data_IF_778748332049
#
_entry.id   IF_778748332049
#
_cell.length_a   1.000
_cell.length_b   1.000
_cell.length_c   1.000
_cell.angle_alpha   90.00
_cell.angle_beta   90.00
_cell.angle_gamma   90.00
#
_symmetry.space_group_name_H-M   'P 1'
#
loop_
_entity.id
_entity.type
_entity.pdbx_description
1 polymer ?
#
# COMPACT_ATOMS: atom_id res chain seq x y z
N UNK A 1 -20.60 -46.01 -49.76
CA UNK A 1 -20.44 -46.05 -48.25
C UNK A 1 -20.10 -44.36 -47.54
N UNK A 2 -20.85 -43.75 -46.99
CA UNK A 2 -20.55 -43.07 -46.76
C UNK A 2 -20.01 -42.50 -45.18
N UNK A 3 -18.92 -42.23 -44.74
CA UNK A 3 -18.58 -41.64 -43.39
C UNK A 3 -18.79 -40.18 -43.45
N UNK A 4 -19.76 -39.69 -43.03
CA UNK A 4 -19.86 -38.66 -42.45
C UNK A 4 -19.22 -38.27 -40.96
N UNK A 5 -17.97 -37.96 -40.58
CA UNK A 5 -17.66 -37.90 -38.95
C UNK A 5 -18.10 -36.47 -38.30
N UNK A 6 -18.90 -36.32 -38.39
CA UNK A 6 -19.46 -34.68 -37.49
C UNK A 6 -18.76 -35.27 -35.79
N UNK A 7 -18.92 -33.94 -35.11
CA UNK A 7 -18.77 -34.34 -33.48
C UNK A 7 -17.55 -33.76 -33.17
N UNK A 8 -16.60 -32.66 -32.64
CA UNK A 8 -17.65 -31.67 -32.10
C UNK A 8 -16.68 -30.63 -31.84
N UNK A 9 -17.50 -29.50 -32.08
CA UNK A 9 -17.16 -27.88 -31.66
C UNK A 9 -17.73 -27.65 -30.51
N UNK A 10 -16.63 -27.65 -29.39
CA UNK A 10 -16.58 -27.78 -27.86
C UNK A 10 -16.44 -26.10 -27.88
N UNK A 11 -17.67 -25.46 -27.04
CA UNK A 11 -17.90 -23.95 -27.05
C UNK A 11 -17.16 -23.46 -26.05
N UNK A 12 -16.35 -22.34 -26.23
CA UNK A 12 -16.50 -20.93 -26.00
C UNK A 12 -16.85 -20.69 -24.51
N UNK A 13 -15.59 -21.16 -23.81
CA UNK A 13 -15.66 -21.00 -22.04
C UNK A 13 -14.79 -19.46 -22.30
N UNK A 14 -14.94 -18.39 -22.56
CA UNK A 14 -14.39 -17.14 -22.65
C UNK A 14 -15.17 -16.83 -21.03
N UNK A 15 -14.19 -17.30 -20.04
CA UNK A 15 -14.50 -16.76 -18.59
C UNK A 15 -13.15 -16.05 -18.03
N UNK A 16 -12.20 -15.54 -19.43
CA UNK A 16 -10.98 -15.19 -19.20
C UNK A 16 -11.02 -13.49 -18.90
N UNK A 17 -12.00 -13.11 -19.82
CA UNK A 17 -12.18 -11.50 -19.51
C UNK A 17 -12.42 -10.53 -18.80
N UNK A 18 -13.27 -11.55 -17.41
CA UNK A 18 -13.60 -11.20 -16.03
C UNK A 18 -12.64 -10.70 -14.74
N UNK A 19 -11.08 -11.67 -15.01
CA UNK A 19 -10.18 -11.45 -14.13
C UNK A 19 -9.04 -10.78 -14.49
N UNK A 20 -9.05 -10.38 -15.58
CA UNK A 20 -8.01 -9.89 -15.87
C UNK A 20 -7.67 -8.14 -15.52
N UNK A 21 -8.78 -7.62 -15.51
CA UNK A 21 -9.12 -6.09 -14.71
C UNK A 21 -9.33 -6.19 -13.18
N UNK A 22 -9.64 -6.98 -12.66
CA UNK A 22 -9.30 -7.20 -11.24
C UNK A 22 -8.04 -7.00 -10.76
N UNK A 23 -7.42 -7.26 -11.59
CA UNK A 23 -5.67 -6.85 -10.76
C UNK A 23 -5.52 -5.87 -11.72
N UNK A 24 -5.76 -5.25 -12.04
CA UNK A 24 -5.27 -3.45 -12.70
C UNK A 24 -5.37 -2.65 -11.35
N UNK A 25 -4.49 -1.63 -11.68
CA UNK A 25 -4.96 -0.34 -10.87
C UNK A 25 -5.65 0.46 -11.70
N UNK A 26 -6.65 1.36 -10.86
CA UNK A 26 -7.72 2.40 -11.59
C UNK A 26 -6.96 3.17 -12.85
N UNK A 27 -7.12 3.04 -14.22
CA UNK A 27 -6.65 3.73 -15.56
C UNK A 27 -6.33 5.41 -15.47
N UNK A 28 -6.95 5.67 -14.13
CA UNK A 28 -6.80 7.27 -14.02
C UNK A 28 -6.10 7.65 -13.04
N UNK A 29 -5.90 6.76 -12.04
CA UNK A 29 -4.87 6.80 -10.61
C UNK A 29 -3.49 7.13 -11.61
N UNK A 30 -3.29 5.82 -12.61
CA UNK A 30 -1.71 5.63 -13.24
C UNK A 30 -1.76 6.47 -14.20
N UNK A 31 -2.95 7.31 -15.01
CA UNK A 31 -2.86 8.87 -15.82
C UNK A 31 -2.23 9.85 -15.23
N UNK A 32 -3.11 9.87 -13.79
CA UNK A 32 -2.87 11.24 -13.02
C UNK A 32 -0.87 11.36 -12.46
N UNK A 33 -0.47 9.98 -11.77
CA UNK A 33 0.79 9.98 -12.05
C UNK A 33 1.58 9.75 -13.29
N UNK A 34 1.72 9.16 -14.12
CA UNK A 34 2.25 9.78 -15.20
C UNK A 34 2.10 11.14 -16.13
N UNK A 35 1.32 12.09 -15.63
CA UNK A 35 1.24 13.08 -15.85
C UNK A 35 2.00 14.24 -15.03
N UNK A 36 2.69 13.70 -13.80
CA UNK A 36 3.25 14.71 -12.96
C UNK A 36 4.51 14.86 -13.32
N UNK A 37 5.20 13.90 -14.04
CA UNK A 37 6.44 14.22 -14.58
C UNK A 37 6.53 15.16 -15.70
N UNK A 38 5.14 15.17 -16.32
CA UNK A 38 5.50 15.78 -17.78
C UNK A 38 4.66 17.41 -17.84
N UNK A 39 5.12 18.13 -18.74
CA UNK A 39 4.84 19.76 -18.50
C UNK A 39 3.33 19.81 -18.96
N UNK A 40 3.05 20.95 -18.15
CA UNK A 40 0.77 21.21 -17.76
C UNK A 40 0.05 20.66 -18.87
N UNK A 41 0.53 21.08 -20.34
CA UNK A 41 -0.40 20.79 -21.44
C UNK A 41 0.42 19.59 -22.09
N UNK A 42 1.59 19.10 -22.12
CA UNK A 42 1.59 17.13 -22.76
C UNK A 42 0.24 15.94 -22.55
N UNK A 43 0.22 15.65 -23.65
CA UNK A 43 -1.13 14.51 -23.72
C UNK A 43 -0.51 13.45 -23.65
N UNK A 44 -1.39 12.28 -22.88
CA UNK A 44 -0.81 10.80 -22.68
C UNK A 44 -1.69 10.22 -23.88
N UNK A 45 -1.43 9.29 -24.65
CA UNK A 45 -2.30 8.73 -25.33
C UNK A 45 -3.25 7.32 -24.44
N UNK A 46 -4.37 7.18 -24.89
CA UNK A 46 -4.91 5.90 -24.50
C UNK A 46 -4.08 4.31 -24.02
N UNK A 47 -3.28 4.32 -25.53
CA UNK A 47 -2.27 3.22 -25.41
C UNK A 47 -1.31 3.09 -24.37
N UNK A 48 -0.81 4.36 -24.07
CA UNK A 48 0.42 4.89 -23.15
C UNK A 48 -0.13 3.93 -21.42
N UNK A 49 -1.58 4.57 -21.49
CA UNK A 49 -1.91 4.32 -20.18
C UNK A 49 -2.39 3.20 -19.49
N UNK A 50 -2.57 2.54 -20.72
CA UNK A 50 -3.01 0.55 -20.53
C UNK A 50 -1.23 -0.14 -20.35
N UNK A 51 -0.59 0.64 -21.36
CA UNK A 51 0.51 -0.08 -20.71
C UNK A 51 1.07 -0.19 -19.83
N UNK A 52 1.18 1.05 -19.45
CA UNK A 52 1.60 1.41 -18.44
C UNK A 52 0.81 1.07 -16.85
N UNK A 53 -0.49 0.95 -17.29
CA UNK A 53 -1.33 -0.11 -15.94
C UNK A 53 -1.29 -1.52 -15.95
N UNK A 54 -0.50 -1.92 -17.36
CA UNK A 54 -0.05 -3.50 -17.14
C UNK A 54 1.64 -3.59 -16.42
N UNK A 55 2.14 -2.65 -16.58
CA UNK A 55 3.98 -2.81 -16.41
C UNK A 55 3.62 -2.41 -14.93
N UNK A 56 2.75 -1.34 -14.48
CA UNK A 56 2.52 -1.39 -12.95
C UNK A 56 2.00 -2.44 -11.93
N UNK A 57 1.09 -3.14 -12.82
CA UNK A 57 0.38 -4.89 -11.93
C UNK A 57 2.03 -5.93 -12.23
N UNK A 58 2.44 -5.70 -13.09
CA UNK A 58 3.44 -6.61 -13.12
C UNK A 58 4.74 -6.73 -12.16
N UNK A 59 5.01 -4.94 -12.11
CA UNK A 59 6.32 -4.30 -11.15
C UNK A 59 5.79 -4.99 -9.91
N UNK A 60 4.65 -4.62 -9.47
CA UNK A 60 3.81 -4.94 -8.20
C UNK A 60 4.08 -6.62 -7.79
N UNK A 61 3.61 -8.06 -8.60
CA UNK A 61 3.83 -9.07 -8.79
C UNK A 61 5.37 -9.75 -8.55
N UNK A 62 6.29 -8.84 -9.24
CA UNK A 62 7.49 -8.95 -9.47
C UNK A 62 8.47 -8.98 -7.99
N UNK A 63 8.07 -7.55 -8.17
CA UNK A 63 8.69 -7.32 -6.49
C UNK A 63 8.21 -7.98 -5.01
N UNK A 64 6.79 -8.13 -5.09
CA UNK A 64 6.27 -9.27 -3.95
C UNK A 64 6.72 -10.53 -4.41
N UNK A 65 7.06 -11.13 -5.48
CA UNK A 65 7.72 -12.58 -5.52
C UNK A 65 8.80 -12.67 -5.15
N UNK A 66 9.60 -11.58 -5.40
CA UNK A 66 10.89 -11.51 -5.06
C UNK A 66 11.33 -11.64 -3.57
N UNK A 67 10.37 -10.52 -3.12
CA UNK A 67 10.45 -10.44 -1.32
C UNK A 67 9.65 -12.37 -0.62
N UNK A 68 8.48 -13.08 -1.31
CA UNK A 68 7.86 -13.68 -0.86
C UNK A 68 9.19 -14.87 -1.17
N UNK A 69 9.91 -14.86 -1.97
CA UNK A 69 10.89 -15.92 -2.29
C UNK A 69 11.88 -15.88 -1.15
N UNK A 70 12.45 -14.61 -0.53
CA UNK A 70 13.01 -14.30 0.50
C UNK A 70 12.78 -14.99 2.23
N UNK A 71 11.55 -14.51 1.92
CA UNK A 71 10.52 -14.48 2.97
C UNK A 71 10.69 -16.20 3.45
N UNK A 72 10.34 -16.61 2.46
CA UNK A 72 10.18 -18.30 2.31
C UNK A 72 11.23 -18.85 3.01
N UNK A 73 12.98 -18.29 1.99
CA UNK A 73 13.89 -18.87 2.65
C UNK A 73 14.06 -18.71 3.86
N UNK A 74 13.70 -18.05 4.53
CA UNK A 74 13.50 -17.43 6.09
C UNK A 74 12.90 -18.64 6.82
N UNK A 75 12.57 -19.08 6.16
CA UNK A 75 11.28 -19.96 7.04
C UNK A 75 9.81 -19.10 7.30
N UNK A 76 9.46 -17.57 7.20
CA UNK A 76 8.25 -17.32 7.73
C UNK A 76 7.49 -17.94 6.32
N UNK A 77 6.15 -17.46 6.73
CA UNK A 77 4.95 -17.38 6.10
C UNK A 77 4.37 -15.86 5.92
N UNK A 78 4.97 -14.99 6.58
CA UNK A 78 4.35 -13.32 6.49
C UNK A 78 5.43 -12.84 6.05
N UNK A 79 5.24 -12.17 4.71
CA UNK A 79 6.39 -11.31 4.12
C UNK A 79 6.28 -9.94 4.94
N UNK A 80 7.15 -9.01 5.39
CA UNK A 80 7.13 -8.00 5.88
C UNK A 80 7.65 -6.60 5.28
N UNK A 81 7.46 -5.45 5.63
CA UNK A 81 8.42 -4.26 5.38
C UNK A 81 9.69 -4.72 4.62
N UNK A 82 10.76 -5.51 5.88
CA UNK A 82 12.36 -5.72 5.26
C UNK A 82 12.13 -6.69 4.51
N UNK A 83 11.31 -7.45 3.81
CA UNK A 83 11.28 -8.13 2.56
C UNK A 83 11.08 -7.27 1.19
N UNK A 84 10.34 -6.39 1.73
CA UNK A 84 10.04 -5.50 0.26
C UNK A 84 11.46 -4.52 0.06
N UNK A 85 12.07 -4.54 0.98
CA UNK A 85 13.50 -3.35 1.04
C UNK A 85 14.30 -3.98 0.36
N UNK A 86 14.36 -4.94 1.14
CA UNK A 86 15.33 -6.44 0.24
C UNK A 86 15.42 -6.82 -1.29
N UNK A 87 14.21 -6.45 -1.33
CA UNK A 87 14.01 -7.10 -2.61
C UNK A 87 14.02 -5.79 -3.67
N UNK A 88 13.63 -4.92 -3.46
CA UNK A 88 13.74 -3.41 -4.03
C UNK A 88 15.26 -3.46 -4.50
N UNK A 89 16.51 -4.02 -3.70
CA UNK A 89 17.60 -3.50 -3.88
C UNK A 89 18.57 -4.54 -4.56
N UNK A 90 17.92 -6.05 -3.93
CA UNK A 90 18.19 -7.36 -4.98
C UNK A 90 18.13 -6.87 -6.23
N UNK A 91 17.00 -6.29 -7.11
CA UNK A 91 16.10 -5.91 -8.26
C UNK A 91 16.61 -4.83 -8.82
N UNK A 92 18.00 -3.83 -8.24
CA UNK A 92 18.81 -2.62 -8.42
C UNK A 92 17.55 -1.30 -8.71
N UNK A 93 16.94 -1.72 -8.06
CA UNK A 93 15.93 -0.41 -7.16
C UNK A 93 16.42 0.52 -6.41
N UNK A 94 17.57 0.78 -6.09
CA UNK A 94 18.25 0.73 -4.72
C UNK A 94 17.94 2.33 -4.34
N UNK A 95 18.02 3.10 -5.48
CA UNK A 95 17.53 4.76 -4.93
C UNK A 95 15.90 4.71 -4.64
N UNK A 96 14.79 3.81 -4.68
CA UNK A 96 13.64 3.81 -4.36
C UNK A 96 13.78 2.78 -2.67
N UNK A 97 14.39 1.82 -2.64
CA UNK A 97 15.03 0.82 -1.25
C UNK A 97 15.51 1.69 -0.29
N UNK A 98 16.42 2.77 -0.31
CA UNK A 98 17.05 3.63 0.34
C UNK A 98 16.16 4.24 1.23
N UNK A 99 14.87 5.18 0.60
CA UNK A 99 14.20 5.74 1.15
C UNK A 99 12.72 4.97 1.89
N UNK A 100 12.41 4.00 0.72
CA UNK A 100 11.75 3.40 1.93
C UNK A 100 12.27 2.54 2.95
N UNK A 101 13.63 2.29 3.45
CA UNK A 101 13.91 1.62 4.51
C UNK A 101 13.61 2.71 5.37
N UNK A 102 14.01 4.12 5.07
CA UNK A 102 13.71 5.44 6.32
C UNK A 102 12.46 5.80 6.80
N UNK A 103 11.83 5.37 5.55
CA UNK A 103 10.20 5.41 6.08
C UNK A 103 9.49 4.26 7.08
N UNK A 104 9.95 3.09 6.97
CA UNK A 104 9.46 2.27 7.45
C UNK A 104 10.03 1.96 9.21
N UNK A 105 11.29 2.73 9.12
CA UNK A 105 11.45 3.03 10.62
C UNK A 105 10.87 4.18 11.30
N UNK A 106 10.61 4.64 10.44
CA UNK A 106 9.94 6.03 11.06
C UNK A 106 8.48 5.53 11.65
N UNK A 107 7.70 4.96 10.24
CA UNK A 107 6.68 4.25 10.20
C UNK A 107 7.03 3.23 11.70
N UNK A 108 7.45 2.56 12.46
CA UNK A 108 7.38 1.37 13.29
C UNK A 108 7.52 2.55 14.10
N UNK A 109 8.10 3.44 14.74
CA UNK A 109 8.15 4.42 15.61
C UNK A 109 6.82 4.88 16.11
N UNK A 110 6.44 5.51 14.90
CA UNK A 110 4.81 6.55 15.15
C UNK A 110 4.03 4.81 15.35
N UNK A 111 3.96 4.06 15.11
CA UNK A 111 2.70 3.01 15.36
C UNK A 111 3.21 2.27 16.96
N UNK A 112 4.24 2.14 16.73
CA UNK A 112 5.05 2.00 18.27
C UNK A 112 4.61 3.42 19.41
N UNK A 113 4.84 4.78 19.31
CA UNK A 113 4.30 5.62 19.95
C UNK A 113 2.92 5.66 20.10
N UNK A 114 1.99 5.22 18.94
CA UNK A 114 0.35 4.97 19.61
C UNK A 114 0.19 3.55 20.14
N UNK A 115 0.71 2.65 20.45
CA UNK A 115 0.69 1.74 21.29
C UNK A 115 1.04 2.03 22.95
N UNK A 116 2.22 2.60 22.71
CA UNK A 116 2.43 3.12 24.06
C UNK A 116 1.37 4.37 25.00
N UNK A 117 0.92 4.80 23.73
CA UNK A 117 -0.07 5.94 24.09
C UNK A 117 -1.49 5.34 24.43
N UNK A 118 -1.86 4.21 23.88
CA UNK A 118 -3.46 3.62 24.26
C UNK A 118 -2.45 3.04 25.61
N UNK A 119 -1.84 2.47 26.08
CA UNK A 119 -1.40 1.48 27.19
C UNK A 119 -1.29 2.75 27.97
N UNK A 120 -0.88 3.85 28.26
CA UNK A 120 -0.83 5.54 29.45
C UNK A 120 -2.14 5.30 29.51
N UNK A 121 -3.10 5.49 28.70
CA UNK A 121 -4.48 5.51 29.08
C UNK A 121 -5.21 4.81 29.49
N UNK A 122 -5.01 3.81 28.91
CA UNK A 122 -5.41 2.22 30.14
C UNK A 122 -5.12 2.13 31.36
N UNK A 123 -3.77 2.56 31.31
CA UNK A 123 -3.19 2.88 32.84
C UNK A 123 -3.81 3.72 34.00
N UNK A 124 -4.31 5.13 33.40
CA UNK A 124 -4.36 6.29 33.72
C UNK A 124 -5.83 5.74 34.23
N UNK A 125 -6.82 5.56 33.14
CA UNK A 125 -8.24 4.60 33.63
C UNK A 125 -8.71 3.64 34.91
N UNK A 126 -6.98 3.22 35.32
CA UNK A 126 -6.80 2.27 35.98
C UNK A 126 -6.43 2.66 37.76
N UNK A 127 -6.71 3.71 37.88
CA UNK A 127 -5.96 4.61 39.13
C UNK A 127 -7.26 5.70 39.58
N UNK A 128 -8.61 5.71 39.64
CA UNK A 128 -9.40 6.27 40.02
C UNK A 128 -10.73 5.69 40.60
N UNK A 129 -10.39 5.03 41.97
CA UNK A 129 -11.22 4.09 42.57
C UNK A 129 -10.83 4.23 43.79
N UNK A 130 -10.55 5.52 44.42
CA UNK A 130 -10.81 6.37 45.52
C UNK A 130 -11.20 7.35 45.98
N UNK A 131 -12.59 7.77 46.42
CA UNK A 131 -13.37 9.12 46.51
C UNK A 131 -13.07 9.47 47.14
N UNK A 132 -12.26 11.19 47.47
CA UNK A 132 -13.04 11.93 48.17
C UNK A 132 -13.27 13.01 47.36
N UNK A 133 -14.10 13.91 47.60
CA UNK A 133 -15.00 15.52 47.45
C UNK A 133 -14.12 16.48 47.77
N UNK A 134 -13.60 17.67 47.05
CA UNK A 134 -13.70 19.40 47.39
C UNK A 134 -12.97 19.59 46.06
N UNK A 135 -13.29 20.74 45.52
CA UNK A 135 -12.97 22.33 45.12
C UNK A 135 -12.73 22.74 44.15
N UNK A 136 -14.47 23.46 43.26
CA UNK A 136 -13.67 24.46 42.25
C UNK A 136 -12.72 25.42 42.05
N UNK A 137 -12.48 26.03 40.75
CA UNK A 137 -12.31 26.85 40.34
C UNK A 137 -10.92 27.07 39.38
N UNK A 138 -11.18 27.48 38.53
CA UNK A 138 -10.41 28.18 37.13
C UNK A 138 -8.83 28.21 36.72
N UNK A 139 -8.34 27.65 35.25
CA UNK A 139 -8.56 28.59 34.03
C UNK A 139 -8.69 28.40 33.11
N UNK A 140 -8.86 29.06 32.21
CA UNK A 140 -9.45 29.30 30.87
C UNK A 140 -8.30 30.03 29.92
N UNK A 141 -8.41 29.30 29.21
CA UNK A 141 -7.31 29.38 27.85
C UNK A 141 -7.63 28.55 26.62
N UNK A 142 -8.38 28.76 25.82
CA UNK A 142 -7.65 27.55 24.61
C UNK A 142 -6.93 28.80 23.68
N UNK A 143 -5.85 28.37 22.26
CA UNK A 143 -7.16 27.43 21.44
C UNK A 143 -6.07 26.26 20.29
N UNK A 144 -6.97 25.75 19.80
CA UNK A 144 -6.66 24.96 18.06
C UNK A 144 -4.90 25.13 17.67
N UNK A 145 -3.84 24.35 17.81
CA UNK A 145 -2.83 24.54 17.20
C UNK A 145 -2.63 23.30 16.67
N UNK A 146 -3.14 22.99 15.37
CA UNK A 146 -2.34 21.11 14.72
C UNK A 146 -3.45 21.64 12.83
N UNK A 147 -3.48 22.54 12.42
CA UNK A 147 -4.12 22.34 11.15
C UNK A 147 -3.33 23.10 10.44
N UNK A 148 -1.81 23.65 10.41
CA UNK A 148 -1.32 24.20 9.13
C UNK A 148 -0.16 23.22 9.53
N UNK A 149 0.48 22.41 8.88
CA UNK A 149 2.06 22.48 8.46
C UNK A 149 2.05 21.23 7.69
N UNK A 150 1.49 21.07 6.29
CA UNK A 150 1.83 20.01 5.40
C UNK A 150 1.80 20.75 3.74
N UNK A 151 2.62 21.91 4.06
CA UNK A 151 3.07 22.95 3.07
C UNK A 151 4.18 23.48 3.33
N UNK A 152 5.53 22.91 3.07
CA UNK A 152 6.74 23.11 2.33
C UNK A 152 7.67 22.03 1.31
#
# INVERSE_FOLDING_TARGET
>A
MAENIGTSNDGGGDGGGFKEQDHLLPIANVGRIMKQILPPNAKISKEAKETMQECVSEFISFVTGEASEKCRKERRKTVNGDDICWALATLGFDDYAVPLKRYLYKFREFEGDKAANQVKVSISNSKDDDGDEAQKQQQQQSPLMFQHDWKQ
#
